data_IF_316892063033
#
_entry.id   IF_316892063033
#
_cell.length_a   1.000
_cell.length_b   1.000
_cell.length_c   1.000
_cell.angle_alpha   90.00
_cell.angle_beta   90.00
_cell.angle_gamma   90.00
#
_symmetry.space_group_name_H-M   'P 1'
#
loop_
_entity.id
_entity.type
_entity.pdbx_description
1 polymer ?
#
# COMPACT_ATOMS: atom_id res chain seq x y z
N UNK A 1 2.42 31.32 -15.29
CA UNK A 1 3.35 30.23 -14.54
C UNK A 1 2.34 29.13 -14.39
N UNK A 2 2.35 27.66 -14.60
CA UNK A 2 1.29 26.65 -13.94
C UNK A 2 1.22 27.04 -12.84
N UNK A 3 -0.34 26.53 -12.16
CA UNK A 3 -0.14 26.17 -10.44
C UNK A 3 0.22 24.66 -10.35
N UNK A 4 0.67 24.63 -9.43
CA UNK A 4 0.72 23.51 -8.57
C UNK A 4 -0.72 23.01 -8.24
N UNK A 5 -1.10 21.89 -8.76
CA UNK A 5 -2.07 21.43 -9.16
C UNK A 5 -2.08 20.16 -7.38
N UNK A 6 -1.11 20.26 -7.04
CA UNK A 6 -1.10 19.10 -5.71
C UNK A 6 0.50 19.54 -5.01
N UNK A 7 0.31 19.50 -3.94
CA UNK A 7 1.43 19.97 -3.45
C UNK A 7 1.68 19.10 -1.72
N UNK A 8 3.05 18.42 -1.80
CA UNK A 8 3.86 17.96 -0.75
C UNK A 8 3.03 18.87 0.63
N UNK A 9 2.37 17.95 1.71
CA UNK A 9 1.86 18.57 2.90
C UNK A 9 3.21 18.15 3.92
N UNK A 10 3.50 16.89 4.08
CA UNK A 10 4.18 15.77 4.88
C UNK A 10 4.64 14.79 4.37
N UNK A 11 5.83 13.90 4.51
CA UNK A 11 6.33 12.94 4.62
C UNK A 11 6.86 12.03 5.77
N UNK A 12 6.86 10.71 5.63
CA UNK A 12 7.98 9.85 6.27
C UNK A 12 8.32 8.76 5.99
N UNK A 13 9.51 7.93 6.24
CA UNK A 13 9.66 6.25 6.10
C UNK A 13 8.98 5.32 6.85
N UNK A 14 8.01 4.80 7.29
CA UNK A 14 7.65 3.73 8.06
C UNK A 14 8.95 3.19 8.49
N UNK A 15 8.90 2.90 9.80
CA UNK A 15 10.08 2.01 10.48
C UNK A 15 9.14 1.21 11.29
N UNK A 16 9.24 -0.37 11.10
CA UNK A 16 8.55 -1.25 12.02
C UNK A 16 9.61 -2.05 12.89
N UNK A 17 10.91 -1.71 13.47
CA UNK A 17 11.65 -1.64 13.94
C UNK A 17 12.94 -2.36 13.47
N UNK A 18 13.84 -2.89 14.76
CA UNK A 18 15.12 -3.14 14.11
C UNK A 18 15.68 -5.02 13.41
N UNK A 19 15.81 -4.09 11.92
CA UNK A 19 16.42 -5.37 10.99
C UNK A 19 16.81 -7.10 12.27
N UNK A 20 17.82 -6.31 13.11
CA UNK A 20 18.24 -7.47 13.63
C UNK A 20 17.75 -8.15 14.48
N UNK A 21 16.86 -8.21 15.14
CA UNK A 21 15.54 -8.73 15.62
C UNK A 21 14.73 -9.30 14.74
N UNK A 22 14.62 -9.92 13.77
CA UNK A 22 14.06 -10.37 13.10
C UNK A 22 12.55 -10.26 12.68
N UNK A 23 11.49 -9.01 13.39
CA UNK A 23 10.45 -8.59 13.42
C UNK A 23 10.39 -7.80 11.76
N UNK A 24 11.18 -7.02 11.56
CA UNK A 24 11.03 -6.24 10.68
C UNK A 24 10.10 -7.21 9.20
N UNK A 25 8.75 -6.58 8.94
CA UNK A 25 7.92 -6.67 8.43
C UNK A 25 8.22 -6.51 6.38
N UNK A 26 8.87 -6.05 6.35
CA UNK A 26 9.17 -5.04 4.95
C UNK A 26 10.35 -5.24 4.33
N UNK A 27 10.37 -5.88 3.43
CA UNK A 27 12.34 -5.92 2.37
C UNK A 27 12.61 -4.42 2.18
N UNK A 28 11.47 -3.71 2.24
CA UNK A 28 11.52 -2.17 1.20
C UNK A 28 10.51 -1.03 2.27
N UNK A 29 10.68 -0.56 3.22
CA UNK A 29 10.21 -0.02 3.96
C UNK A 29 9.20 1.42 3.51
N UNK A 30 7.88 1.15 3.54
CA UNK A 30 6.67 1.93 2.77
C UNK A 30 7.37 3.31 3.53
N UNK A 31 7.38 4.19 2.02
CA UNK A 31 7.24 5.78 2.28
C UNK A 31 6.09 6.12 2.02
N UNK A 32 5.66 6.91 3.19
CA UNK A 32 4.32 7.57 3.36
C UNK A 32 4.17 8.99 2.84
N UNK A 33 3.39 9.58 2.48
CA UNK A 33 3.36 11.02 1.70
C UNK A 33 1.81 11.65 1.69
N UNK A 34 1.65 12.51 2.34
CA UNK A 34 0.53 13.30 2.45
C UNK A 34 0.43 14.50 1.52
N UNK A 35 -0.49 14.60 0.29
CA UNK A 35 -0.30 15.42 -0.66
C UNK A 35 -1.86 16.50 -0.07
N UNK A 36 -1.21 17.66 -0.40
CA UNK A 36 -2.86 18.56 -0.49
C UNK A 36 -3.12 19.00 -1.92
N UNK A 37 -4.36 18.99 -2.59
CA UNK A 37 -4.78 19.51 -3.99
C UNK A 37 -5.99 20.03 -3.44
N UNK A 38 -6.29 21.61 -3.99
CA UNK A 38 -7.58 22.44 -4.28
C UNK A 38 -8.30 21.83 -5.33
N UNK A 39 -7.78 21.12 -5.70
CA UNK A 39 -8.21 20.07 -7.21
C UNK A 39 -9.50 19.07 -7.61
N UNK A 40 -8.99 18.33 -5.98
CA UNK A 40 -9.95 16.98 -5.62
C UNK A 40 -11.08 17.14 -4.50
N UNK A 41 -11.83 16.25 -4.77
CA UNK A 41 -13.45 16.28 -3.03
C UNK A 41 -12.34 16.22 -2.00
N UNK A 42 -11.10 15.31 -2.18
CA UNK A 42 -10.29 15.01 -0.70
C UNK A 42 -9.41 15.82 -0.99
N UNK A 43 -9.41 16.84 0.13
CA UNK A 43 -8.04 18.04 -0.20
C UNK A 43 -6.57 17.46 0.64
N UNK A 44 -6.74 16.83 1.53
CA UNK A 44 -5.56 16.42 2.16
C UNK A 44 -5.64 14.40 2.07
N UNK A 45 -4.90 13.74 1.40
CA UNK A 45 -4.81 12.45 0.98
C UNK A 45 -3.20 11.76 1.21
N UNK A 46 -3.14 10.70 1.76
CA UNK A 46 -2.38 9.95 2.05
C UNK A 46 -1.94 8.84 1.00
N UNK A 47 -0.72 9.57 0.38
CA UNK A 47 -0.09 8.23 -0.61
C UNK A 47 1.17 7.48 0.26
N UNK A 48 0.78 5.57 0.08
CA UNK A 48 1.56 4.59 0.48
C UNK A 48 1.87 3.96 -0.49
N UNK A 49 2.99 4.18 -1.65
CA UNK A 49 3.85 2.84 -2.49
C UNK A 49 4.16 2.53 -1.58
N UNK A 50 3.71 0.99 -2.64
CA UNK A 50 4.53 0.20 -2.24
C UNK A 50 4.70 -1.22 -3.16
N UNK A 51 6.36 -1.51 -3.27
CA UNK A 51 6.57 -2.56 -3.63
C UNK A 51 6.99 -3.62 -3.05
N UNK A 52 6.32 -4.67 -2.89
CA UNK A 52 6.62 -5.97 -2.16
C UNK A 52 7.50 -6.85 -2.28
N UNK A 53 8.44 -7.89 -1.61
CA UNK A 53 9.02 -9.06 -1.80
C UNK A 53 7.95 -10.06 -2.28
N UNK A 54 8.43 -10.51 -3.52
CA UNK A 54 7.56 -11.65 -3.45
C UNK A 54 7.23 -12.87 -2.89
N UNK A 55 8.53 -13.25 -2.10
CA UNK A 55 8.46 -14.38 -1.81
C UNK A 55 8.21 -13.97 -0.08
N UNK A 56 7.75 -12.55 0.23
CA UNK A 56 6.99 -12.20 1.46
C UNK A 56 5.38 -11.45 1.23
N UNK A 57 4.99 -11.52 -0.07
CA UNK A 57 4.14 -10.71 -0.15
C UNK A 57 2.94 -10.82 0.57
N UNK A 58 2.22 -12.19 1.05
CA UNK A 58 1.14 -12.23 1.96
C UNK A 58 1.59 -11.25 3.26
N UNK A 59 2.87 -11.63 4.21
CA UNK A 59 3.48 -11.07 5.17
C UNK A 59 3.38 -9.20 5.37
N UNK A 60 3.91 -8.68 3.91
CA UNK A 60 4.03 -7.34 3.70
C UNK A 60 2.46 -6.72 3.74
N UNK A 61 1.74 -7.30 2.59
CA UNK A 61 0.74 -6.50 2.67
C UNK A 61 -0.12 -6.98 3.54
N UNK A 62 -0.10 -8.07 4.43
CA UNK A 62 -1.02 -8.48 5.79
C UNK A 62 -0.14 -6.90 6.75
N UNK A 63 0.70 -6.57 6.42
CA UNK A 63 1.53 -5.62 7.75
C UNK A 63 1.55 -3.99 6.78
N UNK A 64 0.96 -3.82 6.07
CA UNK A 64 0.11 -2.59 5.28
C UNK A 64 -0.74 -1.80 6.21
N UNK A 65 -1.03 -3.21 6.76
CA UNK A 65 -2.72 -2.77 7.75
C UNK A 65 -2.29 -1.83 8.61
N UNK A 66 -1.21 -1.99 9.72
CA UNK A 66 -0.43 -1.56 10.51
C UNK A 66 0.23 0.00 9.80
N UNK A 67 0.61 -0.38 8.63
CA UNK A 67 0.73 1.46 8.36
C UNK A 67 -0.10 1.97 8.40
N UNK A 68 -1.38 1.58 7.92
CA UNK A 68 -2.42 2.60 7.50
C UNK A 68 -3.20 3.30 9.31
N UNK A 69 -2.74 2.53 10.19
CA UNK A 69 -2.88 2.35 11.47
C UNK A 69 -1.78 3.52 12.60
N UNK A 70 -0.83 3.42 11.84
CA UNK A 70 -0.10 4.38 12.22
C UNK A 70 -0.12 5.77 11.62
N UNK A 71 -0.48 5.56 10.26
CA UNK A 71 -1.11 7.02 9.53
C UNK A 71 -1.99 7.81 9.94
N UNK A 72 -3.44 6.94 10.59
CA UNK A 72 -4.38 7.42 11.19
C UNK A 72 -4.29 8.18 12.78
N UNK A 73 -3.61 7.11 13.50
CA UNK A 73 -2.85 7.68 14.55
C UNK A 73 -2.08 9.13 14.54
N UNK A 74 -1.19 8.96 13.65
CA UNK A 74 -0.01 9.92 13.42
C UNK A 74 -0.53 11.21 13.18
N UNK A 75 -1.07 11.28 12.40
CA UNK A 75 -1.62 12.16 11.17
C UNK A 75 -2.95 12.54 10.93
N UNK A 76 -4.09 11.74 12.33
CA UNK A 76 -5.72 11.93 12.04
C UNK A 76 -6.18 11.86 11.03
N UNK A 77 -5.61 11.51 9.92
CA UNK A 77 -5.91 10.98 8.31
C UNK A 77 -6.96 9.98 7.88
N UNK A 78 -8.26 9.74 7.43
CA UNK A 78 -8.28 8.43 6.67
C UNK A 78 -8.30 8.17 5.34
N UNK A 79 -8.32 9.33 4.75
CA UNK A 79 -8.40 9.66 3.02
C UNK A 79 -6.92 8.93 2.81
N UNK A 80 -6.39 7.99 2.68
CA UNK A 80 -5.12 7.04 2.52
C UNK A 80 -5.51 6.27 1.08
N UNK A 81 -4.51 5.89 0.27
CA UNK A 81 -4.39 5.36 -1.35
C UNK A 81 -2.94 4.44 -0.61
N UNK A 82 -3.18 2.99 -0.67
CA UNK A 82 -2.63 2.03 -0.66
C UNK A 82 -1.88 1.70 -2.33
N UNK A 83 -0.67 1.98 -2.74
CA UNK A 83 -0.86 1.66 -4.01
C UNK A 83 0.40 0.89 -4.64
N UNK A 84 0.88 0.10 -5.96
CA UNK A 84 1.93 -0.36 -6.15
C UNK A 84 1.91 -1.99 -6.70
N UNK A 85 3.52 -2.30 -6.64
CA UNK A 85 3.52 -3.65 -7.18
C UNK A 85 3.40 -4.23 -5.82
N UNK A 86 2.18 -4.84 -5.52
CA UNK A 86 2.11 -5.46 -4.74
C UNK A 86 2.45 -7.02 -4.73
N UNK A 87 2.68 -7.59 -5.76
CA UNK A 87 2.28 -9.21 -5.61
C UNK A 87 1.24 -9.97 -5.84
N UNK A 88 0.29 -9.40 -6.03
CA UNK A 88 -0.70 -9.56 -5.20
C UNK A 88 -1.31 -10.51 -6.14
N UNK A 89 -1.24 -11.80 -6.46
CA UNK A 89 -1.97 -12.83 -6.94
C UNK A 89 -1.02 -13.91 -7.29
N UNK A 90 -1.57 -14.56 -8.20
CA UNK A 90 -0.72 -15.79 -9.03
C UNK A 90 0.37 -17.29 -8.02
N UNK A 91 1.24 -17.06 -7.93
CA UNK A 91 2.04 -18.11 -7.21
C UNK A 91 2.39 -17.19 -6.07
N UNK A 92 2.41 -15.91 -5.78
CA UNK A 92 2.78 -14.62 -4.65
C UNK A 92 1.72 -15.20 -3.39
N UNK A 93 0.76 -14.52 -4.07
CA UNK A 93 -0.98 -15.15 -3.17
C UNK A 93 -1.66 -15.65 -3.83
N UNK A 94 -1.78 -16.65 -2.97
CA UNK A 94 -3.17 -17.75 -3.55
C UNK A 94 -4.73 -17.15 -2.56
N UNK A 95 -5.19 -18.02 -3.77
CA UNK A 95 -6.38 -17.85 -2.68
C UNK A 95 -7.25 -18.20 -1.34
N UNK A 96 -5.97 -18.81 -0.97
CA UNK A 96 -6.22 -19.44 0.67
C UNK A 96 -5.83 -18.15 1.68
N UNK A 97 -4.42 -17.71 0.72
CA UNK A 97 -3.70 -16.46 1.90
C UNK A 97 -4.46 -15.15 1.99
N UNK A 98 -5.31 -14.64 1.01
CA UNK A 98 -6.33 -13.62 1.18
C UNK A 98 -6.82 -13.12 2.13
N UNK A 99 -7.23 -14.67 3.02
CA UNK A 99 -7.66 -14.78 4.30
C UNK A 99 -7.13 -14.00 5.33
N UNK A 100 -5.54 -14.56 5.27
CA UNK A 100 -4.61 -14.01 6.29
C UNK A 100 -4.23 -12.17 6.07
N UNK A 101 -4.85 -11.76 5.01
CA UNK A 101 -4.51 -10.13 4.66
C UNK A 101 -5.58 -9.10 5.42
N UNK A 102 -5.04 -8.57 6.25
CA UNK A 102 -6.08 -7.75 6.54
C UNK A 102 -6.51 -6.52 5.64
N UNK A 103 -5.71 -6.07 5.24
CA UNK A 103 -6.05 -5.03 4.12
C UNK A 103 -6.85 -5.90 2.88
N UNK A 104 -7.51 -7.09 3.34
CA UNK A 104 -8.17 -7.42 2.03
C UNK A 104 -9.20 -7.99 2.59
N UNK A 105 -9.43 -8.76 4.08
CA UNK A 105 -10.22 -9.06 5.09
C UNK A 105 -11.44 -7.91 5.75
N UNK A 106 -10.68 -6.80 5.67
CA UNK A 106 -11.38 -5.60 6.43
C UNK A 106 -12.21 -4.93 5.37
N UNK A 107 -13.57 -5.02 5.32
CA UNK A 107 -14.36 -4.06 4.29
C UNK A 107 -13.99 -2.60 4.35
N UNK A 108 -13.82 -1.87 4.96
CA UNK A 108 -13.65 -0.84 5.13
C UNK A 108 -12.19 -0.15 4.09
N UNK A 109 -11.75 -1.31 3.38
CA UNK A 109 -10.50 -0.73 2.56
C UNK A 109 -11.17 -1.84 0.78
N UNK A 110 -11.47 -0.64 0.06
CA UNK A 110 -11.29 -0.65 -1.02
C UNK A 110 -10.62 -1.06 -2.20
N UNK A 111 -10.38 -2.64 -3.06
CA UNK A 111 -9.75 -2.69 -4.12
C UNK A 111 -10.23 -2.25 -5.17
N UNK A 112 -9.61 -1.06 -6.02
CA UNK A 112 -9.60 -0.78 -7.10
C UNK A 112 -9.33 -1.73 -8.16
N UNK A 113 -8.42 -2.08 -8.13
CA UNK A 113 -7.54 -3.24 -9.27
C UNK A 113 -8.02 -4.79 -8.79
N UNK A 114 -8.62 -5.42 -9.58
CA UNK A 114 -9.74 -6.58 -9.23
C UNK A 114 -8.46 -7.60 -9.73
N UNK A 115 -8.91 -8.91 -8.76
CA UNK A 115 -7.92 -10.10 -9.17
C UNK A 115 -8.10 -10.37 -10.49
N UNK A 116 -8.63 -9.90 -11.42
CA UNK A 116 -8.91 -11.00 -13.09
C UNK A 116 -8.56 -9.60 -13.63
N UNK A 117 -7.70 -8.07 -12.99
CA UNK A 117 -6.58 -7.74 -14.08
C UNK A 117 -5.33 -8.47 -13.93
N UNK A 118 -5.06 -8.11 -15.23
CA UNK A 118 -3.36 -8.22 -16.08
C UNK A 118 -2.65 -6.99 -15.66
N UNK A 119 -1.99 -7.40 -14.69
CA UNK A 119 -0.85 -5.96 -14.75
C UNK A 119 0.47 -6.13 -15.09
N UNK A 120 0.88 -7.39 -15.75
CA UNK A 120 1.64 -7.81 -16.27
C UNK A 120 2.28 -7.37 -17.91
N UNK A 121 3.30 -6.94 -18.42
CA UNK A 121 3.46 -6.77 -19.69
C UNK A 121 4.32 -7.83 -20.07
N UNK A 122 4.13 -9.17 -19.69
CA UNK A 122 4.69 -10.34 -19.47
C UNK A 122 3.86 -11.21 -20.42
N UNK A 123 4.25 -12.27 -20.25
CA UNK A 123 3.53 -13.45 -20.55
C UNK A 123 2.52 -14.37 -19.77
N UNK A 124 2.58 -13.97 -18.86
CA UNK A 124 2.14 -13.58 -17.29
C UNK A 124 0.90 -13.03 -17.55
N UNK A 125 -0.23 -13.54 -17.04
CA UNK A 125 -1.47 -13.00 -16.27
C UNK A 125 -1.93 -12.77 -15.13
N UNK A 126 -1.48 -11.79 -14.68
CA UNK A 126 -0.89 -11.33 -12.84
C UNK A 126 -1.94 -10.24 -12.47
N UNK A 127 -2.84 -9.77 -11.43
CA UNK A 127 -3.12 -8.77 -11.01
C UNK A 127 -1.60 -8.54 -9.81
N UNK A 128 -0.68 -8.16 -9.98
CA UNK A 128 0.90 -8.18 -9.44
C UNK A 128 0.79 -6.30 -8.48
N UNK A 129 0.03 -5.64 -9.12
CA UNK A 129 -0.71 -3.98 -9.21
C UNK A 129 -1.73 -3.63 -8.86
N UNK A 130 -1.91 -3.06 -7.74
CA UNK A 130 -2.47 -3.09 -7.13
C UNK A 130 -2.85 -1.36 -6.34
#
# INVERSE_FOLDING_TARGET
MKEALVSVAKSYTYDDGPEETGQDAFSREPFVVMFSSKHTAVRDFTLIPQHTSPESAVRELNALYDVVADVRARWNNDDIVLLGDFNAGCSYVSGSDWQQIRIFTDKTFHWLITDAADTTVSQTVCPYDR
#
